data_IF_990414427851
#
_entry.id   IF_990414427851
#
_cell.length_a   1.000
_cell.length_b   1.000
_cell.length_c   1.000
_cell.angle_alpha   90.00
_cell.angle_beta   90.00
_cell.angle_gamma   90.00
#
_symmetry.space_group_name_H-M   'P 1'
#
loop_
_entity.id
_entity.type
_entity.pdbx_description
1 polymer ?
#
# COMPACT_ATOMS: atom_id res chain seq x y z
N UNK A 1 -15.41 -23.72 -8.43
CA UNK A 1 -14.93 -23.76 -7.32
C UNK A 1 -13.69 -23.79 -7.17
N UNK A 2 -12.78 -22.59 -6.71
CA UNK A 2 -11.12 -22.82 -6.65
C UNK A 2 -10.83 -21.44 -6.64
N UNK A 3 -11.24 -20.08 -5.17
CA UNK A 3 -10.57 -20.70 -4.22
C UNK A 3 -9.55 -20.47 -4.02
N UNK A 4 -8.75 -19.62 -5.43
CA UNK A 4 -6.66 -19.12 -5.19
C UNK A 4 -6.98 -18.16 -4.55
N UNK A 5 -7.59 -18.34 -3.03
CA UNK A 5 -6.85 -17.15 -1.75
C UNK A 5 -5.15 -17.55 -1.86
N UNK A 6 -4.50 -16.30 -2.23
CA UNK A 6 -3.02 -16.16 -1.47
C UNK A 6 -3.06 -15.81 -0.54
N UNK A 7 -2.77 -16.23 0.59
CA UNK A 7 -2.35 -15.83 2.28
C UNK A 7 -1.10 -15.42 2.10
N UNK A 8 -0.95 -14.48 3.20
CA UNK A 8 0.75 -14.33 3.94
C UNK A 8 0.66 -14.54 4.85
N UNK A 9 1.44 -16.02 5.21
CA UNK A 9 1.56 -16.36 6.39
C UNK A 9 2.43 -16.42 7.12
N UNK A 10 2.90 -16.19 7.91
CA UNK A 10 3.78 -16.98 8.83
C UNK A 10 4.31 -18.14 8.53
N UNK A 11 5.39 -18.52 8.46
CA UNK A 11 5.38 -20.10 8.36
C UNK A 11 5.77 -21.19 9.73
N UNK A 12 6.61 -20.18 10.59
CA UNK A 12 6.75 -20.76 12.00
C UNK A 12 5.80 -20.69 12.69
N UNK A 13 4.68 -20.14 13.15
CA UNK A 13 3.19 -20.39 13.65
C UNK A 13 2.09 -20.49 12.59
N UNK A 14 2.41 -20.64 11.71
CA UNK A 14 0.70 -20.63 10.54
C UNK A 14 -0.07 -19.63 10.86
N UNK A 15 0.21 -18.65 11.38
CA UNK A 15 -0.71 -17.45 11.71
C UNK A 15 -0.75 -16.72 10.32
N UNK A 16 -2.21 -16.21 9.88
CA UNK A 16 -2.08 -14.63 8.68
C UNK A 16 -1.27 -13.86 9.08
N UNK A 17 -0.72 -13.48 8.49
CA UNK A 17 -0.27 -12.20 8.83
C UNK A 17 -1.03 -10.98 8.52
N UNK A 18 -1.35 -10.36 10.10
CA UNK A 18 -2.03 -9.44 9.63
C UNK A 18 -1.65 -7.90 8.82
N UNK A 19 -2.55 -7.49 7.92
CA UNK A 19 -2.41 -6.54 7.46
C UNK A 19 -2.61 -5.25 8.17
N UNK A 20 -0.99 -4.23 8.41
CA UNK A 20 -1.26 -3.03 9.18
C UNK A 20 -0.59 -3.47 10.73
N UNK A 21 0.09 -4.65 10.79
CA UNK A 21 0.82 -5.07 11.59
C UNK A 21 2.45 -4.19 11.49
N UNK A 22 2.70 -3.53 12.53
CA UNK A 22 4.08 -2.69 12.61
C UNK A 22 4.94 -3.22 12.81
N UNK A 23 5.44 -4.51 12.95
CA UNK A 23 6.20 -5.03 12.22
C UNK A 23 6.78 -5.69 11.32
N UNK A 24 5.86 -5.54 10.23
CA UNK A 24 5.84 -5.44 8.76
C UNK A 24 6.78 -4.54 8.45
N UNK A 25 6.69 -3.50 9.05
CA UNK A 25 7.77 -2.27 8.40
C UNK A 25 9.33 -2.76 8.89
N UNK A 26 9.78 -3.02 9.98
CA UNK A 26 11.03 -3.52 10.00
C UNK A 26 11.77 -5.21 8.95
N UNK A 27 10.62 -5.37 8.37
CA UNK A 27 10.74 -6.08 7.21
C UNK A 27 10.86 -5.32 5.59
N UNK A 28 10.59 -3.99 5.64
CA UNK A 28 10.67 -3.62 4.93
C UNK A 28 9.49 -3.38 4.00
N UNK A 29 8.28 -3.48 4.29
CA UNK A 29 7.08 -4.21 3.69
C UNK A 29 5.97 -3.11 4.96
N UNK A 30 5.37 -2.29 3.93
CA UNK A 30 4.59 -0.64 4.27
C UNK A 30 3.26 -1.57 3.80
N UNK A 31 2.12 -1.59 4.77
CA UNK A 31 1.29 -2.52 4.96
C UNK A 31 0.01 -1.33 5.39
N UNK A 32 -1.17 -1.28 4.96
CA UNK A 32 -2.26 -0.20 5.28
C UNK A 32 -3.51 -0.11 4.75
N UNK A 33 -4.49 0.37 5.60
CA UNK A 33 -6.02 0.88 4.66
C UNK A 33 -5.49 2.18 4.71
N UNK A 34 -6.46 2.60 3.23
CA UNK A 34 -6.80 3.95 2.78
C UNK A 34 -7.34 4.83 3.75
N UNK A 35 -7.18 5.83 3.73
CA UNK A 35 -8.02 6.91 4.62
C UNK A 35 -8.25 8.00 3.80
N UNK A 36 -9.51 9.06 4.21
CA UNK A 36 -10.20 9.79 2.93
C UNK A 36 -10.90 9.37 2.04
N UNK A 37 -10.99 8.36 2.33
CA UNK A 37 -11.95 7.22 0.88
C UNK A 37 -12.96 8.18 0.39
N UNK A 38 -13.90 8.60 1.65
CA UNK A 38 -15.24 8.97 1.60
C UNK A 38 -14.87 10.15 0.71
N UNK A 39 -13.83 10.91 0.80
CA UNK A 39 -13.68 12.34 -0.38
C UNK A 39 -13.75 11.73 -1.47
N UNK A 40 -13.75 10.35 -1.91
CA UNK A 40 -12.43 9.91 -3.23
C UNK A 40 -13.54 8.80 -4.19
N UNK A 41 -15.16 8.82 -3.42
CA UNK A 41 -15.78 7.74 -3.52
C UNK A 41 -15.94 7.41 -5.33
N UNK A 42 -16.04 8.88 -5.86
CA UNK A 42 -15.71 8.76 -7.40
C UNK A 42 -14.91 8.22 -8.40
N UNK A 43 -13.68 8.37 -7.90
CA UNK A 43 -12.83 8.22 -8.24
C UNK A 43 -12.40 6.51 -8.03
N UNK A 44 -12.41 5.93 -6.72
CA UNK A 44 -12.76 5.10 -6.27
C UNK A 44 -13.27 4.00 -7.11
N UNK A 45 -14.31 4.45 -7.33
CA UNK A 45 -15.73 3.59 -8.37
C UNK A 45 -15.00 3.40 -9.52
N UNK A 46 -14.05 3.73 -10.37
CA UNK A 46 -13.02 3.79 -11.52
C UNK A 46 -12.11 3.19 -11.55
N UNK A 47 -10.95 3.05 -10.32
CA UNK A 47 -10.00 2.76 -10.38
C UNK A 47 -10.23 1.25 -9.69
N UNK A 48 -8.93 0.66 -10.44
CA UNK A 48 -8.68 -0.98 -10.07
C UNK A 48 -7.72 -0.92 -9.27
N UNK A 49 -8.73 -1.44 -8.21
CA UNK A 49 -8.21 -2.00 -6.93
C UNK A 49 -8.11 -3.40 -6.70
N UNK A 50 -8.42 -4.06 -7.89
CA UNK A 50 -8.26 -5.55 -7.52
C UNK A 50 -6.50 -6.10 -7.06
N UNK A 51 -6.70 -7.27 -6.05
CA UNK A 51 -5.73 -7.84 -5.54
C UNK A 51 -4.41 -7.66 -6.67
N UNK A 52 -3.17 -7.17 -6.31
CA UNK A 52 -2.19 -7.35 -7.28
C UNK A 52 -1.75 -5.63 -8.18
N UNK A 53 -2.86 -5.26 -8.14
CA UNK A 53 -3.28 -3.57 -9.03
C UNK A 53 -2.44 -3.03 -8.81
N UNK A 54 -1.63 -1.99 -9.73
CA UNK A 54 -0.65 -1.38 -9.10
C UNK A 54 -0.93 -0.37 -8.65
N UNK A 55 -0.25 0.21 -7.42
CA UNK A 55 -0.39 1.38 -6.80
C UNK A 55 0.43 2.73 -7.53
N UNK A 56 0.63 3.50 -6.78
CA UNK A 56 1.73 5.03 -6.73
C UNK A 56 1.31 5.62 -4.92
N UNK A 57 2.93 5.64 -4.28
CA UNK A 57 2.57 6.76 -3.52
C UNK A 57 3.11 8.20 -3.77
N UNK A 58 2.41 9.19 -3.54
CA UNK A 58 2.76 10.70 -4.17
C UNK A 58 2.67 11.65 -3.01
N UNK A 59 4.09 11.53 -2.85
CA UNK A 59 4.37 12.86 -1.82
C UNK A 59 3.49 13.47 -1.73
N UNK A 60 2.45 14.91 -0.66
CA UNK A 60 2.38 16.29 -1.12
C UNK A 60 2.63 16.89 0.44
N UNK A 61 3.69 17.13 0.26
CA UNK A 61 4.77 18.01 1.08
C UNK A 61 4.02 19.54 2.15
N UNK A 62 3.39 20.03 0.53
CA UNK A 62 2.51 21.23 0.67
C UNK A 62 0.98 21.48 1.59
N UNK A 63 0.59 19.66 2.18
CA UNK A 63 -0.64 19.71 2.30
C UNK A 63 -1.17 19.98 3.62
N UNK A 64 -2.24 20.96 3.71
CA UNK A 64 -2.62 21.82 4.66
C UNK A 64 -2.87 21.26 5.70
N UNK A 65 -3.38 19.55 5.38
CA UNK A 65 -3.95 19.32 6.85
C UNK A 65 -2.32 18.14 7.41
N UNK A 66 -1.75 18.03 6.80
CA UNK A 66 -0.64 16.98 7.38
C UNK A 66 0.34 17.25 6.01
N UNK A 67 2.24 17.87 6.65
CA UNK A 67 2.86 18.00 5.61
C UNK A 67 3.89 16.95 5.55
N UNK A 68 3.63 15.80 6.24
CA UNK A 68 3.76 14.08 5.59
C UNK A 68 3.44 13.40 4.82
N UNK A 69 1.78 13.79 4.73
CA UNK A 69 0.72 13.47 3.41
C UNK A 69 1.34 12.57 2.63
N UNK A 70 0.82 11.54 2.22
CA UNK A 70 1.35 10.17 1.07
C UNK A 70 -0.13 10.04 0.43
N UNK A 71 -0.35 10.12 -0.56
CA UNK A 71 -1.33 10.14 -1.05
C UNK A 71 -0.94 8.63 -2.52
N UNK A 72 -2.09 7.44 -2.06
CA UNK A 72 -2.19 6.78 -2.79
C UNK A 72 -3.01 6.63 -4.19
N UNK A 73 -2.35 6.49 -4.82
CA UNK A 73 -2.97 6.48 -6.18
C UNK A 73 -3.00 5.86 -7.07
N UNK A 74 -3.98 5.23 -7.60
CA UNK A 74 -4.92 3.96 -8.69
C UNK A 74 -4.34 4.91 -10.19
N UNK A 75 -4.48 3.94 -10.97
CA UNK A 75 -4.86 4.13 -12.29
C UNK A 75 -6.02 5.31 -12.94
N UNK A 76 -6.89 5.54 -11.87
CA UNK A 76 -7.78 6.61 -12.19
C UNK A 76 -7.55 7.70 -11.66
N UNK A 77 -6.64 7.75 -10.51
CA UNK A 77 -6.24 9.12 -9.74
C UNK A 77 -5.84 8.66 -8.22
N UNK A 78 -6.46 9.72 -7.19
CA UNK A 78 -6.29 9.60 -6.04
C UNK A 78 -7.18 8.71 -5.50
N UNK A 79 -6.90 7.78 -4.37
CA UNK A 79 -7.87 6.75 -4.06
C UNK A 79 -7.86 6.37 -2.50
N UNK A 80 -6.92 7.42 -1.93
CA UNK A 80 -6.64 7.49 -0.39
C UNK A 80 -5.75 8.08 -0.27
N UNK A 81 -5.26 8.22 1.60
CA UNK A 81 -4.52 8.80 2.35
C UNK A 81 -3.50 7.42 3.03
N UNK A 82 -2.24 7.52 3.59
CA UNK A 82 -1.99 6.63 4.02
C UNK A 82 -2.08 7.34 5.49
N UNK A 83 -2.12 5.97 6.41
CA UNK A 83 -2.62 6.81 7.87
C UNK A 83 -1.69 7.81 8.43
N UNK A 84 -2.03 8.89 9.08
CA UNK A 84 -0.98 9.76 9.68
C UNK A 84 -0.17 9.01 10.83
N UNK A 85 0.11 8.32 11.46
CA UNK A 85 0.65 7.46 11.93
C UNK A 85 1.71 6.69 11.48
N UNK A 86 1.57 6.57 10.23
CA UNK A 86 2.84 5.83 9.14
C UNK A 86 3.65 6.81 8.24
N UNK A 87 2.31 7.72 7.89
CA UNK A 87 3.09 8.90 7.19
C UNK A 87 3.77 9.68 6.90
N UNK A 88 4.63 9.77 8.21
CA UNK A 88 5.75 10.50 8.92
C UNK A 88 7.07 9.75 8.74
N UNK A 89 7.14 8.38 9.03
CA UNK A 89 7.99 7.45 8.57
C UNK A 89 8.27 7.23 6.79
N UNK A 90 6.98 7.12 6.46
CA UNK A 90 6.63 6.32 5.29
C UNK A 90 7.39 7.78 4.14
N UNK A 91 7.01 9.22 4.15
CA UNK A 91 7.40 10.46 3.98
C UNK A 91 8.86 10.56 3.50
N UNK A 92 9.46 10.39 4.82
CA UNK A 92 10.71 10.03 4.87
C UNK A 92 11.78 9.24 4.07
N UNK A 93 11.48 8.22 4.06
CA UNK A 93 11.83 7.46 3.13
C UNK A 93 11.44 7.98 1.65
N UNK A 94 10.31 7.79 0.75
CA UNK A 94 9.92 8.83 -0.18
C UNK A 94 10.63 9.96 -0.52
N UNK A 95 11.06 10.65 0.90
CA UNK A 95 11.82 12.06 0.16
C UNK A 95 13.19 11.69 0.61
N UNK A 96 14.20 10.69 0.86
CA UNK A 96 14.90 9.96 0.41
C UNK A 96 15.72 9.06 -1.02
N UNK A 97 14.18 9.69 -0.99
CA UNK A 97 14.16 8.84 -2.95
C UNK A 97 14.55 7.25 -2.58
N UNK A 98 14.21 6.71 -1.82
CA UNK A 98 14.15 4.78 -1.44
C UNK A 98 12.98 4.43 -2.76
N UNK A 99 12.95 3.53 -3.35
CA UNK A 99 11.72 3.35 -4.70
C UNK A 99 11.27 2.64 -4.27
N UNK A 100 9.72 2.38 -3.74
CA UNK A 100 9.26 1.65 -3.23
C UNK A 100 7.88 1.29 -4.22
N UNK A 101 7.53 0.47 -4.38
CA UNK A 101 6.54 0.08 -5.33
C UNK A 101 5.27 -0.63 -4.61
N UNK A 102 3.77 0.20 -4.85
CA UNK A 102 2.92 0.01 -4.17
C UNK A 102 1.74 -1.07 -5.39
N UNK A 103 1.03 -1.55 -4.50
CA UNK A 103 0.02 -2.51 -5.28
C UNK A 103 -1.06 -2.32 -4.36
N UNK A 104 -2.71 -2.93 -4.91
CA UNK A 104 -3.47 -3.15 -3.89
C UNK A 104 -3.91 -4.47 -3.45
N UNK A 105 -3.83 -4.56 -2.10
CA UNK A 105 -4.32 -6.14 -1.48
C UNK A 105 -5.73 -6.52 -1.88
N UNK A 106 -6.23 -5.50 -2.44
CA UNK A 106 -7.92 -6.07 -2.50
C UNK A 106 -8.32 -4.87 -1.36
N UNK A 107 -10.30 -3.87 -2.19
CA UNK A 107 -10.77 -3.30 -1.47
C UNK A 107 -9.94 -2.19 -1.01
N UNK A 108 -9.58 -1.56 -0.14
CA UNK A 108 -9.48 -0.45 0.41
C UNK A 108 -7.61 -0.89 1.39
N UNK A 109 -7.16 -2.05 0.94
CA UNK A 109 -6.12 -2.35 1.30
C UNK A 109 -4.76 -2.33 0.32
N UNK A 110 -3.70 -1.71 0.71
CA UNK A 110 -2.54 -1.63 0.66
C UNK A 110 -1.54 -1.95 0.84
N UNK A 111 -0.16 -2.33 0.05
CA UNK A 111 1.29 -2.76 0.57
C UNK A 111 2.28 -1.74 -0.77
N UNK A 112 3.28 -1.81 0.46
CA UNK A 112 4.18 -1.16 -0.86
C UNK A 112 5.69 -1.55 -0.22
N UNK A 113 6.76 -2.32 -1.20
CA UNK A 113 8.07 -2.53 -0.73
C UNK A 113 9.00 -2.08 -1.87
N UNK A 114 10.10 -2.29 -1.56
CA UNK A 114 11.30 -2.61 -2.66
C UNK A 114 10.10 -3.45 -4.05
N UNK A 115 10.43 -3.05 -5.30
CA UNK A 115 9.92 -3.34 -6.41
C UNK A 115 10.37 -4.59 -6.84
N UNK A 116 11.10 -5.33 -5.85
CA UNK A 116 11.82 -7.06 -6.88
C UNK A 116 11.17 -7.40 -5.42
N UNK A 117 10.95 -7.33 -4.27
CA UNK A 117 9.93 -8.01 -3.41
C UNK A 117 8.22 -7.88 -4.31
N UNK A 118 8.26 -6.84 -4.51
CA UNK A 118 6.95 -7.06 -5.41
C UNK A 118 6.92 -7.77 -6.37
N UNK A 119 7.77 -7.28 -7.32
CA UNK A 119 7.73 -8.59 -8.13
C UNK A 119 7.89 -10.17 -8.37
N UNK A 120 8.29 -10.22 -6.67
CA UNK A 120 8.25 -11.60 -6.37
C UNK A 120 6.98 -12.04 -5.85
N UNK A 121 6.61 -10.80 -4.66
CA UNK A 121 5.31 -11.70 -4.57
C UNK A 121 3.98 -11.96 -5.28
N UNK A 122 4.03 -10.94 -6.40
CA UNK A 122 3.16 -10.85 -8.10
C UNK A 122 3.16 -11.63 -8.96
N UNK A 123 4.37 -12.99 -8.30
CA UNK A 123 4.75 -14.30 -9.03
C UNK A 123 5.50 -14.05 -10.61
N UNK A 124 5.49 -12.57 -10.61
CA UNK A 124 6.41 -11.97 -11.94
C UNK A 124 8.06 -12.94 -11.66
N UNK A 125 8.84 -13.36 -11.93
CA UNK A 125 10.27 -13.83 -11.69
C UNK A 125 10.93 -12.62 -12.63
N UNK A 126 11.70 -12.12 -11.87
CA UNK A 126 12.57 -10.95 -12.42
C UNK A 126 13.59 -11.74 -13.43
#
# INVERSE_FOLDING_TARGET
MHDQALWFEEETTGQLVNVANGKLRSLGLWTGQLRGTEYLALIIKHADLSPGAALSLVREPDNEADPYAVCVHADAGPVGYVNKRMARPLAKELDAGVSLRAVSLGGRRWMAADPDVVAWLLGRRT
#
